data_IF_367447567347
#
_entry.id   IF_367447567347
#
_cell.length_a   1.000
_cell.length_b   1.000
_cell.length_c   1.000
_cell.angle_alpha   90.00
_cell.angle_beta   90.00
_cell.angle_gamma   90.00
#
_symmetry.space_group_name_H-M   'P 1'
#
loop_
_entity.id
_entity.type
_entity.pdbx_description
1 polymer ?
#
# COMPACT_ATOMS: atom_id res chain seq x y z
N UNK A 1 41.93 29.67 -46.98
CA UNK A 1 41.61 28.47 -46.75
C UNK A 1 41.64 28.03 -45.32
N UNK A 2 40.11 27.64 -45.03
CA UNK A 2 39.98 26.90 -43.06
C UNK A 2 39.64 25.52 -43.48
N UNK A 3 40.01 24.40 -42.93
CA UNK A 3 40.43 23.49 -42.83
C UNK A 3 38.80 23.10 -41.70
N UNK A 4 38.08 22.48 -42.07
CA UNK A 4 37.13 22.11 -40.92
C UNK A 4 37.57 20.81 -40.37
N UNK A 5 37.70 20.89 -39.00
CA UNK A 5 38.14 19.63 -38.39
C UNK A 5 36.48 18.55 -38.49
N UNK A 6 36.73 17.90 -39.22
CA UNK A 6 35.42 17.29 -38.71
C UNK A 6 35.70 15.71 -37.21
N UNK A 7 35.51 16.19 -36.54
CA UNK A 7 35.11 15.26 -35.41
C UNK A 7 34.00 14.06 -35.40
N UNK A 8 34.92 13.39 -35.64
CA UNK A 8 33.91 11.63 -35.90
C UNK A 8 32.94 11.34 -34.81
N UNK A 9 31.74 11.05 -35.22
CA UNK A 9 30.70 10.81 -34.22
C UNK A 9 30.91 9.14 -33.49
N UNK A 10 32.06 9.03 -33.48
CA UNK A 10 32.53 7.66 -32.73
C UNK A 10 32.48 7.48 -31.51
N UNK A 11 32.99 8.81 -30.81
CA UNK A 11 33.14 8.85 -29.50
C UNK A 11 32.31 9.27 -28.62
N UNK A 12 30.93 9.69 -29.39
CA UNK A 12 29.67 9.90 -28.67
C UNK A 12 28.67 8.22 -28.85
N UNK A 13 29.08 7.88 -29.98
CA UNK A 13 28.35 6.14 -29.70
C UNK A 13 28.87 5.51 -28.79
N UNK A 14 30.28 5.21 -29.00
CA UNK A 14 31.21 4.38 -27.73
C UNK A 14 30.58 4.78 -26.05
N UNK A 15 30.20 6.74 -25.50
CA UNK A 15 29.71 6.73 -24.67
C UNK A 15 28.34 6.22 -24.44
N UNK A 16 27.84 6.39 -25.65
CA UNK A 16 26.35 5.97 -25.47
C UNK A 16 26.16 4.64 -25.35
N UNK A 17 27.13 4.09 -25.67
CA UNK A 17 26.60 2.10 -25.91
C UNK A 17 27.06 2.00 -24.13
N UNK A 18 28.17 2.90 -23.95
CA UNK A 18 28.73 1.73 -22.44
C UNK A 18 27.90 2.20 -21.27
N UNK A 19 26.90 3.48 -21.32
CA UNK A 19 26.10 4.19 -20.64
C UNK A 19 24.78 3.28 -20.67
N UNK A 20 24.39 2.61 -21.38
CA UNK A 20 23.54 1.80 -21.73
C UNK A 20 23.74 0.34 -21.06
N UNK A 21 24.84 -0.49 -21.45
CA UNK A 21 25.36 -1.72 -20.88
C UNK A 21 25.42 -1.21 -19.48
N UNK A 22 25.85 -0.57 -19.12
CA UNK A 22 26.02 0.11 -17.46
C UNK A 22 24.60 0.15 -17.13
N UNK A 23 23.67 0.81 -17.28
CA UNK A 23 22.20 0.97 -16.72
C UNK A 23 21.63 -0.33 -16.68
N UNK A 24 21.74 -1.12 -17.84
CA UNK A 24 21.17 -2.51 -17.75
C UNK A 24 21.61 -3.93 -16.64
N UNK A 25 22.83 -3.33 -16.78
CA UNK A 25 24.09 -4.37 -16.18
C UNK A 25 23.65 -4.29 -14.35
N UNK A 26 23.18 -2.62 -14.38
CA UNK A 26 22.49 -2.09 -12.52
C UNK A 26 21.27 -3.03 -12.67
N UNK A 27 20.45 -2.41 -13.58
CA UNK A 27 19.14 -3.12 -13.61
C UNK A 27 19.08 -4.71 -13.25
N UNK A 28 19.79 -5.27 -14.14
CA UNK A 28 19.74 -6.97 -14.03
C UNK A 28 20.16 -6.95 -12.39
N UNK A 29 21.23 -6.54 -11.90
CA UNK A 29 21.98 -6.86 -10.87
C UNK A 29 20.63 -6.74 -9.51
N UNK A 30 20.00 -5.49 -9.83
CA UNK A 30 18.85 -5.13 -8.84
C UNK A 30 17.87 -6.30 -8.60
N UNK A 31 17.50 -6.38 -10.03
CA UNK A 31 16.55 -7.18 -9.72
C UNK A 31 16.58 -8.81 -9.83
N UNK A 32 17.95 -9.44 -9.74
CA UNK A 32 18.30 -10.23 -9.17
C UNK A 32 18.78 -10.61 -7.87
N UNK A 33 19.22 -9.50 -7.58
CA UNK A 33 19.58 -9.20 -5.51
C UNK A 33 17.78 -9.23 -4.82
N UNK A 34 16.76 -8.62 -5.53
CA UNK A 34 15.29 -8.35 -5.24
C UNK A 34 14.73 -9.75 -5.02
N UNK A 35 15.24 -10.67 -6.27
CA UNK A 35 14.37 -12.21 -6.39
C UNK A 35 15.16 -13.08 -5.21
N UNK A 36 16.72 -13.15 -4.92
CA UNK A 36 17.45 -13.86 -4.01
C UNK A 36 16.81 -13.10 -3.09
N UNK A 37 16.22 -12.13 -2.00
CA UNK A 37 16.06 -11.80 -1.11
C UNK A 37 14.56 -11.98 -1.16
N UNK A 38 14.13 -12.06 -2.28
CA UNK A 38 12.11 -12.25 -1.90
C UNK A 38 11.93 -13.80 -2.10
N UNK A 39 12.69 -14.37 -2.33
CA UNK A 39 12.74 -16.03 -2.49
C UNK A 39 13.50 -16.43 -0.60
N UNK A 40 14.33 -16.38 -0.19
CA UNK A 40 14.30 -16.41 1.17
C UNK A 40 13.74 -15.46 2.38
N UNK A 41 12.58 -14.61 2.07
CA UNK A 41 11.96 -14.35 3.00
C UNK A 41 11.32 -15.58 3.96
N UNK A 42 11.44 -15.69 4.59
CA UNK A 42 10.53 -16.01 5.67
C UNK A 42 9.11 -16.28 5.45
N UNK A 43 8.45 -15.43 5.20
CA UNK A 43 6.90 -15.04 5.25
C UNK A 43 6.38 -14.43 3.51
N UNK A 44 7.42 -14.59 2.80
CA UNK A 44 7.43 -15.28 1.36
C UNK A 44 7.56 -16.87 0.95
N UNK A 45 7.69 -17.30 2.13
CA UNK A 45 8.21 -18.89 2.33
C UNK A 45 7.10 -19.89 2.82
N UNK A 46 6.31 -18.81 3.89
CA UNK A 46 5.07 -19.00 4.52
C UNK A 46 3.79 -19.02 3.88
N UNK A 47 3.88 -18.07 3.10
CA UNK A 47 2.80 -17.48 2.31
C UNK A 47 2.43 -18.78 1.22
N UNK A 48 3.14 -19.13 0.27
CA UNK A 48 3.71 -20.29 -0.63
C UNK A 48 3.14 -21.10 0.06
N UNK A 49 3.55 -21.88 1.35
CA UNK A 49 3.15 -22.89 1.65
C UNK A 49 1.69 -23.05 2.40
N UNK A 50 1.41 -22.18 2.94
CA UNK A 50 -0.44 -21.55 3.60
C UNK A 50 -1.04 -21.71 2.12
N UNK A 51 -0.59 -21.16 1.30
CA UNK A 51 -1.22 -21.06 -0.29
C UNK A 51 -1.84 -19.66 0.32
N UNK A 52 -1.50 -18.37 0.71
CA UNK A 52 -1.58 -17.31 0.80
C UNK A 52 -1.47 -16.45 -0.51
N UNK A 53 -2.01 -15.66 -0.79
CA UNK A 53 -1.68 -14.35 -2.22
C UNK A 53 -0.49 -13.80 -1.79
N UNK A 54 -0.18 -13.53 -0.47
CA UNK A 54 1.19 -12.64 -0.59
C UNK A 54 1.52 -12.29 1.16
N UNK A 55 2.47 -12.07 1.20
CA UNK A 55 3.30 -12.06 2.63
C UNK A 55 2.40 -10.46 3.33
N UNK A 56 1.69 -10.07 2.24
CA UNK A 56 0.90 -8.91 2.78
C UNK A 56 -0.02 -9.44 4.01
N UNK A 57 -0.41 -10.67 3.70
CA UNK A 57 -1.16 -11.24 4.84
C UNK A 57 -1.28 -11.21 6.34
N UNK A 58 0.13 -11.55 6.49
CA UNK A 58 0.76 -12.05 7.91
C UNK A 58 1.06 -10.24 8.15
N UNK A 59 0.86 -9.45 7.94
CA UNK A 59 0.87 -8.28 8.23
C UNK A 59 -0.15 -7.29 8.65
N UNK A 60 -1.76 -7.82 8.27
CA UNK A 60 -3.17 -7.61 8.82
C UNK A 60 -3.03 -8.81 9.81
N UNK A 61 -2.63 -9.73 9.85
CA UNK A 61 -2.62 -10.87 10.98
C UNK A 61 -1.80 -10.51 11.93
N UNK A 62 -0.75 -10.00 12.09
CA UNK A 62 -0.31 -9.32 13.69
C UNK A 62 -0.39 -7.80 13.80
N UNK A 63 -1.03 -7.07 13.13
CA UNK A 63 -2.01 -5.96 13.49
C UNK A 63 -3.28 -6.30 14.27
N UNK A 64 -4.33 -7.34 13.58
CA UNK A 64 -5.69 -7.52 14.00
C UNK A 64 -5.01 -8.45 15.39
N UNK A 65 -3.82 -9.58 15.46
CA UNK A 65 -3.63 -10.02 16.82
C UNK A 65 -3.36 -9.40 18.00
N UNK A 66 -2.51 -8.29 17.59
CA UNK A 66 -2.19 -7.10 19.03
C UNK A 66 -3.55 -6.56 19.22
N UNK A 67 -4.02 -5.45 17.87
CA UNK A 67 -5.04 -4.94 18.26
C UNK A 67 -6.23 -4.91 18.11
N UNK A 68 -6.88 -6.27 18.02
CA UNK A 68 -8.13 -6.68 17.83
C UNK A 68 -8.86 -5.74 16.99
N UNK A 69 -8.59 -5.36 16.02
CA UNK A 69 -9.23 -4.01 15.27
C UNK A 69 -10.51 -5.06 14.35
N UNK A 70 -10.63 -6.71 14.06
CA UNK A 70 -11.75 -7.16 13.45
C UNK A 70 -12.52 -7.94 14.44
N UNK A 71 -12.56 -7.82 15.64
CA UNK A 71 -13.06 -8.35 17.00
C UNK A 71 -14.73 -7.37 17.15
N UNK A 72 -14.61 -6.33 16.67
CA UNK A 72 -15.49 -5.31 17.10
C UNK A 72 -16.15 -4.45 15.96
N UNK A 73 -15.75 -5.19 14.13
CA UNK A 73 -16.23 -4.48 13.27
C UNK A 73 -16.67 -5.37 12.40
N UNK A 74 -18.05 -4.67 11.61
CA UNK A 74 -18.88 -5.21 10.66
C UNK A 74 -18.60 -5.25 9.05
N UNK A 75 -19.02 -4.10 9.34
CA UNK A 75 -18.34 -3.28 8.04
C UNK A 75 -16.69 -3.23 7.72
N UNK A 76 -16.33 -3.54 6.92
CA UNK A 76 -14.76 -3.61 7.14
C UNK A 76 -14.58 -2.42 5.14
N UNK A 77 -13.79 -1.39 4.89
CA UNK A 77 -13.38 -1.63 3.73
C UNK A 77 -12.07 -1.52 3.49
N UNK A 78 -11.71 -2.45 2.59
CA UNK A 78 -9.88 -2.43 2.15
C UNK A 78 -10.03 -1.82 0.67
N UNK A 79 -9.15 -0.47 0.80
CA UNK A 79 -8.47 0.29 -0.11
C UNK A 79 -7.20 -0.35 -0.71
N UNK A 80 -6.87 -0.06 -2.22
CA UNK A 80 -6.14 -1.05 -2.67
C UNK A 80 -5.43 -2.57 -1.91
N UNK A 81 -6.81 -3.27 -2.31
CA UNK A 81 -6.64 -4.65 -2.18
C UNK A 81 -5.92 -5.72 -2.92
N UNK A 82 -5.97 -5.79 -4.22
CA UNK A 82 -4.69 -6.04 -4.79
C UNK A 82 -3.76 -6.73 -4.56
N UNK A 83 -3.14 -7.97 -4.72
CA UNK A 83 -3.32 -9.12 -4.98
C UNK A 83 -4.83 -9.51 -3.82
N UNK A 84 -5.44 -8.99 -2.71
CA UNK A 84 -6.65 -9.64 -2.03
C UNK A 84 -5.75 -10.11 -0.66
N UNK A 85 -4.72 -9.59 -0.15
CA UNK A 85 -4.32 -10.80 0.69
C UNK A 85 -4.75 -10.49 2.61
N UNK A 86 -5.21 -9.39 2.31
CA UNK A 86 -5.66 -8.17 3.45
C UNK A 86 -7.70 -9.25 3.28
N UNK A 87 -8.10 -8.80 2.39
CA UNK A 87 -9.26 -9.53 2.04
C UNK A 87 -9.45 -10.74 2.45
N UNK A 88 -8.33 -11.78 2.29
CA UNK A 88 -8.43 -13.44 2.03
C UNK A 88 -8.29 -13.61 3.48
N UNK A 89 -7.36 -12.73 4.18
CA UNK A 89 -6.99 -13.02 5.69
C UNK A 89 -8.71 -13.16 6.63
N UNK A 90 -9.23 -11.44 6.31
CA UNK A 90 -10.67 -11.19 6.77
C UNK A 90 -11.60 -12.62 6.59
N UNK A 91 -11.65 -12.95 4.89
CA UNK A 91 -12.64 -13.64 4.92
C UNK A 91 -12.91 -15.04 5.11
N UNK A 92 -11.23 -15.76 5.49
CA UNK A 92 -10.47 -17.14 6.12
C UNK A 92 -11.00 -16.72 7.68
N UNK A 93 -10.34 -15.69 8.49
CA UNK A 93 -10.85 -15.85 9.58
C UNK A 93 -12.37 -15.60 10.50
N UNK A 94 -13.08 -14.43 9.93
CA UNK A 94 -14.04 -13.68 10.01
C UNK A 94 -15.17 -13.74 8.87
N UNK A 95 -15.73 -14.88 9.00
CA UNK A 95 -16.70 -15.33 7.47
C UNK A 95 -18.07 -14.44 7.85
N UNK A 96 -18.29 -13.85 8.66
CA UNK A 96 -19.74 -12.85 9.04
C UNK A 96 -19.53 -11.14 8.47
N UNK A 97 -18.26 -10.63 7.74
CA UNK A 97 -17.95 -9.66 7.74
C UNK A 97 -18.38 -9.11 6.69
N UNK A 98 -19.28 -8.01 6.40
CA UNK A 98 -19.30 -7.43 5.15
C UNK A 98 -18.13 -6.26 4.59
N UNK A 99 -17.60 -7.08 3.58
CA UNK A 99 -15.90 -6.43 2.94
C UNK A 99 -16.21 -6.40 1.69
N UNK A 100 -15.89 -4.94 1.55
CA UNK A 100 -15.99 -4.50 0.16
C UNK A 100 -14.28 -3.99 0.32
N UNK A 101 -13.64 -4.59 -0.93
CA UNK A 101 -12.52 -4.64 -1.91
C UNK A 101 -12.68 -3.34 -3.17
N UNK A 102 -11.56 -2.46 -3.08
CA UNK A 102 -11.40 -2.09 -4.13
C UNK A 102 -9.97 -1.86 -4.34
N UNK A 103 -9.63 -1.98 -5.68
CA UNK A 103 -7.84 -1.51 -6.07
C UNK A 103 -8.22 -1.01 -8.03
N UNK A 104 -7.72 -0.04 -8.50
CA UNK A 104 -7.55 -0.30 -9.75
C UNK A 104 -6.88 -1.40 -10.75
N UNK A 105 -6.07 -2.53 -9.94
CA UNK A 105 -5.81 -3.41 -10.54
C UNK A 105 -6.32 -4.64 -10.28
N UNK A 106 -7.21 -5.91 -10.75
CA UNK A 106 -8.15 -6.89 -10.87
C UNK A 106 -7.80 -7.68 -9.82
N UNK A 107 -8.58 -8.19 -9.78
CA UNK A 107 -8.50 -9.04 -8.17
C UNK A 107 -8.80 -10.16 -8.49
N UNK A 108 -8.25 -11.43 -8.60
CA UNK A 108 -9.11 -13.12 -7.87
C UNK A 108 -9.78 -13.10 -7.24
N UNK A 109 -11.60 -13.49 -7.49
CA UNK A 109 -12.57 -13.24 -6.50
C UNK A 109 -11.96 -14.10 -5.09
N UNK A 110 -12.60 -13.59 -4.09
CA UNK A 110 -12.38 -14.46 -2.79
C UNK A 110 -13.86 -14.36 -2.54
N UNK A 111 -14.48 -15.66 -1.67
CA UNK A 111 -15.38 -16.17 -1.08
C UNK A 111 -16.03 -14.74 0.29
N UNK A 112 -17.04 -14.18 -0.19
CA UNK A 112 -17.51 -13.22 0.94
C UNK A 112 -16.63 -12.25 0.93
N UNK A 113 -16.29 -11.57 -0.04
CA UNK A 113 -15.71 -10.45 -0.45
C UNK A 113 -15.85 -9.76 -1.70
N UNK A 114 -16.88 -8.61 -1.51
CA UNK A 114 -17.27 -8.40 -2.77
C UNK A 114 -16.43 -6.78 -3.23
N UNK A 115 -15.82 -7.79 -4.27
CA UNK A 115 -14.38 -6.19 -5.09
C UNK A 115 -15.03 -5.41 -5.91
N UNK A 116 -14.65 -4.13 -5.73
CA UNK A 116 -14.92 -3.08 -7.37
C UNK A 116 -13.36 -3.04 -7.74
N UNK A 117 -13.64 -3.10 -9.22
CA UNK A 117 -12.66 -3.05 -9.88
C UNK A 117 -12.54 -1.09 -10.24
N UNK A 118 -12.00 -0.08 -9.49
CA UNK A 118 -11.97 1.37 -9.30
C UNK A 118 -11.03 1.76 -8.66
N UNK A 119 -10.98 3.46 -8.64
CA UNK A 119 -10.08 3.75 -8.30
C UNK A 119 -10.75 5.06 -7.30
N UNK A 120 -10.20 4.79 -5.86
CA UNK A 120 -10.90 5.70 -4.60
C UNK A 120 -10.87 7.34 -5.12
N UNK A 121 -10.17 7.74 -5.77
CA UNK A 121 -10.42 9.33 -6.42
C UNK A 121 -11.58 9.94 -7.26
N UNK A 122 -12.18 8.64 -7.41
CA UNK A 122 -13.53 8.94 -8.92
C UNK A 122 -14.61 8.71 -7.95
N UNK A 123 -15.42 9.34 -8.27
CA UNK A 123 -16.42 9.72 -7.44
C UNK A 123 -17.59 8.60 -7.82
N UNK A 124 -17.83 8.10 -9.13
CA UNK A 124 -18.68 7.23 -9.64
C UNK A 124 -18.08 5.63 -8.73
N UNK A 125 -17.22 5.77 -8.45
CA UNK A 125 -16.13 4.64 -7.63
C UNK A 125 -16.72 4.76 -6.57
N UNK A 126 -16.56 5.61 -5.54
CA UNK A 126 -17.04 6.39 -4.66
C UNK A 126 -18.46 5.91 -4.04
N UNK A 127 -19.32 6.70 -4.78
CA UNK A 127 -21.07 6.37 -4.63
C UNK A 127 -21.50 4.27 -4.48
N UNK A 128 -20.50 3.80 -5.46
CA UNK A 128 -20.60 2.14 -5.41
C UNK A 128 -20.35 1.47 -4.55
N UNK A 129 -19.20 2.16 -3.89
CA UNK A 129 -19.28 1.93 -2.32
C UNK A 129 -19.94 1.94 -1.48
N UNK A 130 -20.32 3.45 -1.29
CA UNK A 130 -21.18 3.98 -0.27
C UNK A 130 -22.94 3.02 -0.81
N UNK A 131 -23.11 2.77 -2.17
CA UNK A 131 -24.48 2.01 -1.93
C UNK A 131 -24.39 0.83 -1.52
N UNK A 132 -22.97 -0.05 -1.06
CA UNK A 132 -23.05 -1.50 -0.60
C UNK A 132 -22.40 -1.41 0.34
N UNK A 133 -21.96 -0.52 1.29
CA UNK A 133 -21.22 -0.88 2.87
C UNK A 133 -22.10 0.17 3.35
N UNK A 134 -23.00 1.21 3.21
CA UNK A 134 -23.19 1.96 3.70
C UNK A 134 -21.94 3.10 4.96
N UNK A 135 -22.20 3.03 5.87
CA UNK A 135 -20.68 3.17 6.94
C UNK A 135 -20.15 2.01 7.17
N UNK A 136 -18.76 2.46 7.04
CA UNK A 136 -17.68 1.24 7.48
C UNK A 136 -17.15 1.40 9.01
N UNK A 137 -17.24 0.64 9.80
CA UNK A 137 -16.93 -0.07 11.17
C UNK A 137 -15.05 0.62 10.81
N UNK A 138 -14.29 -0.23 9.82
CA UNK A 138 -13.07 -0.63 9.90
C UNK A 138 -12.90 -0.02 8.09
N UNK A 139 -11.88 1.20 8.28
CA UNK A 139 -10.83 1.26 6.94
C UNK A 139 -9.49 0.74 6.26
N UNK A 140 -9.55 0.13 6.15
CA UNK A 140 -7.40 -0.70 5.69
C UNK A 140 -7.56 -0.08 4.58
N UNK A 141 -5.90 0.27 4.66
CA UNK A 141 -5.30 0.57 3.32
C UNK A 141 -3.50 0.03 3.07
N UNK A 142 -3.67 -0.97 2.62
CA UNK A 142 -2.13 -1.38 1.88
C UNK A 142 -1.25 -1.05 1.05
N UNK A 143 -2.15 0.48 0.28
CA UNK A 143 -1.91 1.52 -0.81
C UNK A 143 -0.52 1.61 -0.36
N UNK A 144 0.09 2.03 -1.88
CA UNK A 144 1.62 2.58 -1.60
C UNK A 144 1.56 3.13 -3.01
N UNK A 145 2.14 4.13 -3.00
CA UNK A 145 2.28 5.35 -4.45
C UNK A 145 4.15 4.12 -5.16
N UNK A 146 3.46 4.91 -6.41
CA UNK A 146 4.91 4.26 -7.08
C UNK A 146 5.96 4.71 -6.67
N UNK A 147 7.28 4.31 -5.91
CA UNK A 147 8.64 4.86 -5.49
C UNK A 147 9.22 4.90 -6.86
N UNK A 148 9.65 6.38 -6.86
CA UNK A 148 10.48 6.92 -7.79
C UNK A 148 12.09 6.87 -7.23
N UNK A 149 12.49 7.08 -5.83
CA UNK A 149 13.75 7.59 -5.40
C UNK A 149 14.15 8.31 -5.34
N UNK A 150 13.18 9.72 -5.40
CA UNK A 150 13.50 11.08 -5.07
C UNK A 150 12.87 11.33 -4.11
N UNK A 151 13.20 11.32 -2.91
CA UNK A 151 12.72 11.61 -1.42
C UNK A 151 11.47 12.50 -1.92
N UNK A 152 11.62 13.89 -1.80
CA UNK A 152 10.59 14.66 -2.04
C UNK A 152 9.24 13.94 -2.58
N UNK A 153 9.29 13.82 -3.83
CA UNK A 153 8.12 13.10 -4.75
C UNK A 153 7.61 12.50 -3.72
N UNK A 154 8.49 10.93 -3.26
CA UNK A 154 8.07 9.87 -3.03
C UNK A 154 7.14 10.64 -1.67
N UNK A 155 7.68 11.00 -1.05
CA UNK A 155 7.35 11.97 0.21
C UNK A 155 5.51 12.75 -0.46
N UNK A 156 5.56 13.77 -0.75
CA UNK A 156 4.10 14.46 -1.59
C UNK A 156 3.17 13.49 -2.20
N UNK A 157 3.80 12.07 -2.69
CA UNK A 157 3.04 10.94 -2.85
C UNK A 157 2.26 10.22 -1.62
N UNK A 158 3.16 10.18 -1.01
CA UNK A 158 2.38 9.65 0.63
C UNK A 158 1.40 10.40 1.01
N UNK A 159 1.80 11.95 1.05
CA UNK A 159 0.62 12.70 1.71
C UNK A 159 -0.89 12.91 0.65
N UNK A 160 -0.73 12.84 -0.61
CA UNK A 160 -1.39 12.75 -1.44
C UNK A 160 -2.28 11.58 -1.18
N UNK A 161 -1.91 10.46 -0.74
CA UNK A 161 -2.68 8.70 -0.67
C UNK A 161 -3.50 9.02 1.12
N UNK A 162 -2.77 9.90 1.97
CA UNK A 162 -3.18 10.20 3.59
C UNK A 162 -4.63 10.77 3.31
N UNK A 163 -4.57 12.02 2.20
CA UNK A 163 -5.62 12.96 2.02
C UNK A 163 -6.97 11.89 1.17
N UNK A 164 -5.96 11.63 0.18
CA UNK A 164 -7.43 10.47 -0.42
C UNK A 164 -7.94 9.47 0.54
N UNK A 165 -7.49 9.06 1.65
CA UNK A 165 -7.94 8.32 2.41
C UNK A 165 -8.76 8.75 3.56
N UNK A 166 -8.01 9.90 4.14
CA UNK A 166 -8.90 11.05 5.11
C UNK A 166 -9.99 11.20 4.08
N UNK A 167 -10.21 11.77 3.31
CA UNK A 167 -11.70 11.90 2.24
C UNK A 167 -12.07 10.79 2.03
N UNK A 168 -12.37 9.69 2.38
CA UNK A 168 -12.79 8.08 2.12
C UNK A 168 -13.41 8.42 3.56
N UNK A 169 -12.80 8.51 4.90
CA UNK A 169 -13.17 8.36 6.09
C UNK A 169 -14.03 9.40 6.48
N UNK A 170 -14.10 10.75 5.57
CA UNK A 170 -14.80 11.83 5.75
C UNK A 170 -16.33 11.45 5.23
N UNK A 171 -16.46 10.49 4.43
CA UNK A 171 -17.39 10.19 4.15
C UNK A 171 -17.92 9.06 4.16
N UNK A 172 -17.64 7.80 4.58
CA UNK A 172 -17.78 6.61 4.71
C UNK A 172 -17.72 5.84 6.38
N UNK A 173 -16.71 6.41 6.94
CA UNK A 173 -16.33 6.19 8.96
C UNK A 173 -16.81 6.43 9.31
N UNK A 174 -17.97 5.78 10.14
CA UNK A 174 -18.26 6.09 11.02
C UNK A 174 -17.78 6.22 12.47
N UNK A 175 -18.90 7.56 13.21
CA UNK A 175 -18.06 7.87 14.34
C UNK A 175 -17.27 7.25 15.29
N UNK A 176 -16.23 6.83 16.22
CA UNK A 176 -15.61 5.91 16.51
C UNK A 176 -15.02 4.98 15.77
N UNK A 177 -15.17 5.00 14.48
CA UNK A 177 -14.30 3.88 13.62
C UNK A 177 -12.86 4.13 13.67
N UNK A 178 -12.50 2.80 12.83
CA UNK A 178 -10.88 2.70 12.81
C UNK A 178 -10.31 2.80 11.46
N UNK A 179 -9.26 3.12 11.52
CA UNK A 179 -8.28 3.58 10.13
C UNK A 179 -7.14 2.37 10.52
N UNK A 180 -6.97 1.58 9.58
CA UNK A 180 -5.28 1.06 9.57
C UNK A 180 -5.06 1.50 8.14
N UNK A 181 -3.91 2.17 8.10
CA UNK A 181 -2.95 2.31 6.70
C UNK A 181 -1.80 2.49 6.52
N UNK A 182 -1.13 2.21 5.98
CA UNK A 182 0.71 2.06 5.25
C UNK A 182 1.03 3.27 5.43
N UNK A 183 2.18 3.37 5.71
CA UNK A 183 2.89 4.65 5.74
C UNK A 183 4.06 4.28 5.65
N UNK A 184 5.16 5.36 5.40
CA UNK A 184 6.61 5.12 5.14
C UNK A 184 7.13 6.27 5.79
N UNK A 185 8.37 5.92 6.69
CA UNK A 185 9.10 6.67 7.56
C UNK A 185 9.59 7.78 6.72
N UNK A 186 9.71 9.09 6.90
CA UNK A 186 10.33 10.31 5.89
C UNK A 186 9.73 11.65 6.13
N UNK A 187 10.33 12.32 5.80
CA UNK A 187 10.26 14.00 6.06
C UNK A 187 8.81 14.15 6.65
N UNK A 188 7.68 13.75 5.72
CA UNK A 188 6.38 13.63 5.97
C UNK A 188 5.82 13.27 7.18
N UNK A 189 6.37 12.42 7.98
CA UNK A 189 5.93 11.60 8.99
C UNK A 189 5.22 12.74 9.94
N UNK A 190 6.08 13.36 10.53
CA UNK A 190 5.31 13.97 11.69
C UNK A 190 4.26 14.95 11.35
N UNK A 191 4.08 15.46 9.85
CA UNK A 191 2.93 16.11 9.46
C UNK A 191 1.38 14.70 9.33
N UNK A 192 2.18 14.02 8.75
CA UNK A 192 1.01 12.58 8.62
C UNK A 192 0.65 12.70 9.92
N UNK A 193 1.65 12.08 11.02
CA UNK A 193 1.00 11.79 12.33
C UNK A 193 0.01 12.43 13.05
N UNK A 194 0.41 13.95 12.99
CA UNK A 194 -0.37 15.28 13.07
C UNK A 194 -1.74 15.17 12.71
N UNK A 195 -2.04 15.68 11.35
CA UNK A 195 -2.95 15.26 10.52
C UNK A 195 -4.21 14.12 11.28
N UNK A 196 -3.54 13.22 11.04
CA UNK A 196 -3.95 12.01 12.17
C UNK A 196 -5.11 12.27 13.18
N UNK A 197 -4.06 12.04 14.10
CA UNK A 197 -4.00 12.97 15.60
C UNK A 197 -5.33 14.03 15.71
N UNK A 198 -5.61 14.96 14.66
CA UNK A 198 -6.69 15.85 14.52
C UNK A 198 -8.02 14.91 14.12
N UNK A 199 -7.95 13.83 13.35
CA UNK A 199 -8.97 13.46 12.76
C UNK A 199 -9.73 12.31 14.00
N UNK A 200 -8.57 11.55 14.46
CA UNK A 200 -8.81 10.49 15.60
C UNK A 200 -8.58 10.80 17.23
N UNK A 201 -9.10 9.70 18.03
CA UNK A 201 -9.14 10.21 19.30
C UNK A 201 -7.15 9.42 19.48
N UNK A 202 -6.80 7.80 18.97
CA UNK A 202 -5.50 7.92 19.01
C UNK A 202 -5.13 7.22 17.73
N UNK A 203 -3.91 7.48 17.44
CA UNK A 203 -2.81 6.97 16.41
C UNK A 203 -1.16 6.69 17.27
N UNK A 204 -1.67 5.76 16.80
CA UNK A 204 -0.47 4.65 16.70
C UNK A 204 0.45 3.95 15.77
N UNK A 205 1.96 4.15 15.87
CA UNK A 205 2.48 3.50 14.76
C UNK A 205 2.85 2.22 15.07
N UNK A 206 2.76 1.10 14.18
CA UNK A 206 3.51 0.02 14.34
C UNK A 206 4.09 -0.43 12.81
N UNK A 207 5.29 -1.58 13.15
CA UNK A 207 5.90 -2.06 12.38
C UNK A 207 5.56 -3.59 12.69
N UNK A 208 5.02 -4.35 11.46
CA UNK A 208 4.85 -5.59 11.43
C UNK A 208 6.44 -6.49 11.62
N UNK A 209 6.07 -7.19 12.04
CA UNK A 209 7.69 -8.64 11.96
C UNK A 209 7.66 -8.81 10.63
N UNK A 210 6.60 -8.82 10.02
CA UNK A 210 6.09 -9.78 7.75
C UNK A 210 6.82 -8.29 7.60
N UNK A 211 6.81 -7.06 7.96
CA UNK A 211 7.70 -6.30 6.41
C UNK A 211 8.87 -6.35 6.93
N UNK A 212 9.80 -5.62 5.65
CA UNK A 212 11.13 -6.21 5.70
C UNK A 212 11.80 -5.35 6.29
N UNK A 213 13.19 -6.12 7.34
CA UNK A 213 13.93 -5.23 8.18
C UNK A 213 14.18 -3.92 7.47
N UNK A 214 14.77 -3.70 6.42
CA UNK A 214 15.43 -2.53 5.26
C UNK A 214 14.39 -1.32 4.81
N UNK A 215 12.94 -2.31 5.12
CA UNK A 215 12.16 -1.11 4.67
C UNK A 215 11.43 -0.08 5.87
N UNK A 216 11.20 1.04 5.54
CA UNK A 216 10.83 2.04 6.02
C UNK A 216 9.56 2.28 6.48
N UNK A 217 8.50 1.32 6.06
CA UNK A 217 6.76 0.83 6.24
C UNK A 217 6.70 0.67 7.61
N UNK A 218 5.71 1.21 7.96
CA UNK A 218 4.77 1.02 8.75
C UNK A 218 3.07 1.40 8.90
N UNK A 219 2.83 1.19 9.68
CA UNK A 219 0.71 1.07 9.68
C UNK A 219 0.60 1.99 10.86
N UNK A 220 -0.17 2.94 10.36
CA UNK A 220 -1.20 3.92 11.85
C UNK A 220 -2.56 3.22 11.77
N UNK A 221 -2.29 3.02 13.02
CA UNK A 221 -3.82 2.61 13.69
C UNK A 221 -4.33 3.81 14.28
N UNK A 222 -5.25 3.73 13.67
CA UNK A 222 -6.45 5.01 13.93
C UNK A 222 -7.19 4.66 14.53
N UNK A 223 -7.56 4.99 16.25
CA UNK A 223 -9.05 4.63 16.42
C UNK A 223 -9.64 5.90 16.94
N UNK A 224 -11.55 5.78 16.89
CA UNK A 224 -12.10 6.79 17.33
C UNK A 224 -11.77 7.98 16.29
N UNK A 225 -12.72 7.78 15.54
CA UNK A 225 -13.10 8.76 14.59
C UNK A 225 -14.23 9.71 15.02
N UNK A 226 -13.93 10.70 14.83
CA UNK A 226 -14.05 12.57 15.54
C UNK A 226 -15.22 13.25 14.44
N UNK A 227 -15.45 12.91 13.31
CA UNK A 227 -16.15 13.53 12.34
C UNK A 227 -16.06 13.35 11.14
#
# INVERSE_FOLDING_TARGET
MISRLVLTSSLFDVILCMNTDYNDMVKKKRTKNWINSHTKDKYVKLSQSGDYRSRAFYKLYEIDKKYKILKSTNNILDLGSSPGSWSEYISRSYQEKNLIAIDVIDMKPIVGVHFIKGNINNVNDRTKIMSKIGEADLVLSDIAPNITGIEDVDQANFIEILESILGICSNLLRINGVLVMKFFIGSSYDFARKTLNESFESVVSYKPDSSRSKSNEIFFICNGYKH
#
